data_IF_001521849164
#
_entry.id   IF_001521849164
#
_cell.length_a   1.000
_cell.length_b   1.000
_cell.length_c   1.000
_cell.angle_alpha   90.00
_cell.angle_beta   90.00
_cell.angle_gamma   90.00
#
_symmetry.space_group_name_H-M   'P 1'
#
loop_
_entity.id
_entity.type
_entity.pdbx_description
1 polymer ?
#
# COMPACT_ATOMS: atom_id res chain seq x y z
N UNK A 1 5.82 4.66 -59.81
CA UNK A 1 5.28 3.71 -58.81
C UNK A 1 5.94 4.29 -57.55
N UNK A 2 6.01 4.66 -56.80
CA UNK A 2 6.77 4.80 -55.25
C UNK A 2 6.17 4.23 -54.36
N UNK A 3 6.91 3.04 -53.88
CA UNK A 3 6.86 2.18 -52.65
C UNK A 3 6.86 3.13 -51.23
N UNK A 4 5.86 3.50 -50.54
CA UNK A 4 6.45 3.99 -49.18
C UNK A 4 6.90 3.01 -47.90
N UNK A 5 7.67 2.72 -47.65
CA UNK A 5 8.42 2.30 -46.68
C UNK A 5 8.05 2.27 -45.08
N UNK A 6 7.16 1.82 -44.46
CA UNK A 6 6.98 2.07 -42.93
C UNK A 6 7.48 1.83 -42.01
N UNK A 7 8.34 2.63 -41.54
CA UNK A 7 9.22 2.75 -39.82
C UNK A 7 8.23 2.55 -39.04
N UNK A 8 8.49 0.88 -38.20
CA UNK A 8 7.92 0.54 -37.27
C UNK A 8 9.05 0.90 -36.02
N UNK A 9 8.08 1.68 -35.14
CA UNK A 9 8.65 2.36 -34.19
C UNK A 9 9.01 1.38 -32.96
N UNK A 10 9.59 1.06 -32.20
CA UNK A 10 9.61 -0.05 -31.33
C UNK A 10 9.43 1.26 -30.23
N UNK A 11 8.38 1.62 -29.36
CA UNK A 11 7.80 2.26 -28.00
C UNK A 11 8.49 0.90 -26.65
N UNK A 12 9.59 1.65 -26.30
CA UNK A 12 9.40 1.12 -24.78
C UNK A 12 7.82 1.26 -24.21
N UNK A 13 8.02 0.09 -23.47
CA UNK A 13 6.61 -0.09 -22.79
C UNK A 13 6.98 0.36 -21.42
N UNK A 14 7.42 1.30 -20.91
CA UNK A 14 7.52 1.90 -19.17
C UNK A 14 6.33 1.64 -18.64
N UNK A 15 6.35 -0.06 -18.03
CA UNK A 15 5.28 -0.64 -17.09
C UNK A 15 5.98 -0.17 -15.58
N UNK A 16 5.52 1.22 -15.69
CA UNK A 16 5.60 1.68 -14.15
C UNK A 16 4.35 0.70 -13.56
N UNK A 17 4.49 0.06 -12.76
CA UNK A 17 3.83 -0.67 -12.19
C UNK A 17 4.18 0.15 -10.94
N UNK A 18 2.84 1.24 -10.38
CA UNK A 18 2.80 2.24 -9.32
C UNK A 18 2.75 1.17 -7.74
N UNK A 19 3.29 1.11 -7.09
CA UNK A 19 3.15 -0.33 -5.29
C UNK A 19 1.60 0.20 -5.66
N UNK A 20 0.80 1.61 -5.38
CA UNK A 20 -0.78 1.92 -5.28
C UNK A 20 -1.51 0.96 -5.76
N UNK A 21 -0.81 0.11 -7.05
CA UNK A 21 -1.69 -0.78 -7.39
C UNK A 21 -1.80 -1.99 -7.37
N UNK A 22 -0.63 -2.42 -6.57
CA UNK A 22 -0.25 -3.63 -6.32
C UNK A 22 -1.19 -4.84 -5.75
N UNK A 23 -1.07 -5.83 -5.69
CA UNK A 23 -1.87 -7.02 -5.03
C UNK A 23 -0.93 -7.94 -4.91
N UNK A 24 -0.82 -8.46 -3.51
CA UNK A 24 0.51 -9.58 -3.33
C UNK A 24 -0.86 -10.74 -2.62
N UNK A 25 -1.00 -12.03 -2.81
CA UNK A 25 -1.73 -13.03 -2.02
C UNK A 25 -0.37 -13.87 -1.98
N UNK A 26 -0.96 -14.28 -0.20
CA UNK A 26 -0.38 -15.36 0.36
C UNK A 26 -0.91 -16.52 0.23
N UNK A 27 -0.24 -17.87 -0.59
CA UNK A 27 -0.93 -19.10 -1.49
C UNK A 27 -1.00 -20.11 -0.01
N UNK A 28 -0.60 -19.95 1.01
CA UNK A 28 -1.11 -20.76 2.40
C UNK A 28 -1.99 -20.73 2.53
N UNK A 29 -2.53 -19.49 3.60
CA UNK A 29 -3.15 -18.36 3.94
C UNK A 29 -4.59 -17.53 3.37
N UNK A 30 -4.34 -17.73 2.14
CA UNK A 30 -5.25 -16.68 1.33
C UNK A 30 -5.24 -15.68 1.80
N UNK A 31 -3.99 -15.02 2.25
CA UNK A 31 -4.24 -13.08 2.97
C UNK A 31 -3.71 -12.74 1.63
N UNK A 32 -4.27 -11.22 1.74
CA UNK A 32 -4.15 -10.38 0.29
C UNK A 32 -3.51 -9.40 0.93
N UNK A 33 -2.34 -8.50 0.62
CA UNK A 33 -2.41 -6.83 0.86
C UNK A 33 -2.54 -6.62 -0.42
N UNK A 34 -3.32 -5.51 -0.53
CA UNK A 34 -4.18 -4.79 -1.39
C UNK A 34 -3.59 -3.52 -1.37
N UNK A 35 -2.31 -2.78 -2.04
CA UNK A 35 -2.23 -1.16 -1.78
C UNK A 35 -3.14 -0.37 -2.44
N UNK A 36 -3.32 0.75 -2.48
CA UNK A 36 -4.15 1.98 -2.64
C UNK A 36 -3.16 2.84 -2.47
N UNK A 37 -3.48 4.26 -3.01
CA UNK A 37 -3.10 5.46 -2.75
C UNK A 37 -3.45 6.11 -1.16
N UNK A 38 -1.82 6.47 -0.62
CA UNK A 38 -1.93 7.03 0.35
C UNK A 38 -2.69 8.68 0.30
N UNK A 39 -3.33 9.23 -0.76
CA UNK A 39 -3.91 9.99 -0.69
C UNK A 39 -3.37 11.20 -0.52
N UNK A 40 -3.64 12.49 0.13
CA UNK A 40 -2.59 14.24 0.23
C UNK A 40 -1.66 13.96 1.31
N UNK A 41 -1.24 12.32 2.20
CA UNK A 41 -0.21 12.45 3.11
C UNK A 41 0.70 12.82 2.56
N UNK A 42 1.85 14.01 3.48
CA UNK A 42 3.11 13.77 3.22
C UNK A 42 3.80 12.43 4.15
N UNK A 43 3.51 12.15 5.35
CA UNK A 43 4.13 11.31 5.75
C UNK A 43 4.10 9.49 5.62
N UNK A 44 2.99 9.42 5.41
CA UNK A 44 2.10 7.93 4.65
C UNK A 44 2.84 8.03 3.19
N UNK A 45 3.88 6.96 3.45
CA UNK A 45 4.62 6.18 2.23
C UNK A 45 3.57 5.28 1.55
N UNK A 46 3.18 4.27 1.88
CA UNK A 46 1.62 3.32 1.51
C UNK A 46 0.48 3.14 2.05
N UNK A 47 -0.76 3.13 1.63
CA UNK A 47 -1.69 2.79 2.32
C UNK A 47 -1.88 1.35 1.51
N UNK A 48 -2.17 0.51 2.35
CA UNK A 48 -3.04 -0.41 2.06
C UNK A 48 -3.82 -1.29 2.56
N UNK A 49 -4.64 -2.08 2.11
CA UNK A 49 -5.65 -3.01 3.24
C UNK A 49 -5.17 -4.59 3.11
N UNK A 50 -5.06 -5.10 4.49
CA UNK A 50 -5.11 -6.90 4.44
C UNK A 50 -6.32 -7.44 4.69
N UNK A 51 -6.32 -8.48 3.86
CA UNK A 51 -7.26 -8.81 3.57
C UNK A 51 -7.33 -10.48 4.16
N UNK A 52 -7.87 -10.95 5.30
CA UNK A 52 -7.80 -12.19 5.85
C UNK A 52 -8.74 -13.16 4.93
N UNK A 53 -8.29 -14.23 5.17
CA UNK A 53 -9.28 -15.59 4.71
C UNK A 53 -10.53 -15.37 5.60
N UNK A 54 -10.70 -15.45 6.60
CA UNK A 54 -12.34 -14.88 7.02
C UNK A 54 -12.99 -13.54 7.14
N UNK A 55 -12.19 -13.49 5.84
CA UNK A 55 -13.18 -11.71 5.14
C UNK A 55 -12.69 -10.51 6.02
N UNK A 56 -11.93 -10.66 7.34
CA UNK A 56 -11.63 -9.53 7.97
C UNK A 56 -10.63 -8.71 7.58
N UNK A 57 -10.87 -7.53 7.37
CA UNK A 57 -10.00 -6.11 6.70
C UNK A 57 -9.48 -5.17 7.51
N UNK A 58 -8.25 -5.30 7.46
CA UNK A 58 -7.70 -4.41 8.07
C UNK A 58 -6.72 -3.33 7.41
N UNK A 59 -7.00 -2.12 7.90
CA UNK A 59 -6.31 -0.65 7.00
C UNK A 59 -4.86 -1.26 7.34
N UNK A 60 -4.33 -0.78 6.80
CA UNK A 60 -2.64 -0.64 6.85
C UNK A 60 -1.90 0.92 6.33
N UNK A 61 -0.85 1.23 6.90
CA UNK A 61 -0.38 2.36 6.78
C UNK A 61 1.44 2.47 6.90
N UNK A 62 1.93 2.67 6.12
CA UNK A 62 3.79 2.39 6.02
C UNK A 62 4.44 3.96 6.47
N UNK A 63 4.31 4.60 7.08
CA UNK A 63 5.09 6.13 7.12
C UNK A 63 6.38 5.70 7.89
N UNK A 64 7.33 7.00 7.09
CA UNK A 64 8.77 7.19 7.07
C UNK A 64 8.66 7.97 8.04
N UNK A 65 8.99 7.34 9.47
CA UNK A 65 9.66 8.86 10.77
C UNK A 65 10.61 9.08 10.32
N UNK A 66 10.98 10.47 10.51
CA UNK A 66 12.07 10.99 10.41
C UNK A 66 12.96 10.59 11.62
N UNK A 67 14.15 10.24 11.47
CA UNK A 67 15.30 9.69 12.46
C UNK A 67 15.23 8.46 12.57
N UNK A 68 13.94 7.59 12.05
CA UNK A 68 13.91 6.22 11.91
C UNK A 68 15.19 5.81 11.18
N UNK A 69 15.21 4.29 11.69
CA UNK A 69 16.36 3.41 10.94
C UNK A 69 16.62 3.31 9.70
N UNK A 70 16.27 4.01 8.69
CA UNK A 70 16.14 3.76 7.46
C UNK A 70 14.87 2.77 6.91
N UNK A 71 13.81 2.83 7.92
CA UNK A 71 12.96 1.66 7.66
C UNK A 71 11.46 2.46 7.99
N UNK A 72 10.53 1.87 7.11
CA UNK A 72 9.19 2.33 7.78
C UNK A 72 8.86 1.69 8.56
N UNK A 73 7.54 2.31 9.40
CA UNK A 73 7.31 2.11 10.80
C UNK A 73 5.71 1.96 9.70
N UNK A 74 5.68 0.40 10.22
CA UNK A 74 3.63 0.28 9.82
C UNK A 74 2.93 0.01 11.12
N UNK A 75 1.82 0.41 10.48
CA UNK A 75 0.32 -0.02 11.32
C UNK A 75 -0.69 -0.69 10.77
N UNK A 76 -1.29 -1.72 11.65
CA UNK A 76 -2.24 -2.21 10.90
C UNK A 76 -3.79 -2.04 12.07
N UNK A 77 -4.93 -1.76 11.44
CA UNK A 77 -5.84 -1.13 11.86
C UNK A 77 -7.41 -1.53 11.33
N UNK A 78 -7.82 -2.26 12.91
CA UNK A 78 -9.23 -2.47 12.44
C UNK A 78 -10.55 -1.87 12.95
N UNK A 79 -11.03 -1.61 11.83
CA UNK A 79 -12.16 -0.92 11.74
C UNK A 79 -12.22 0.72 12.88
N UNK A 80 -10.79 1.26 12.41
CA UNK A 80 -10.78 2.58 13.54
C UNK A 80 -11.87 3.44 13.08
N UNK A 81 -11.99 4.60 14.07
CA UNK A 81 -13.11 5.48 13.80
C UNK A 81 -11.99 6.32 12.74
N UNK A 82 -12.88 7.67 11.99
CA UNK A 82 -12.34 8.31 11.06
C UNK A 82 -12.42 10.05 11.56
N UNK A 83 -11.75 10.39 11.43
CA UNK A 83 -12.05 12.13 11.59
C UNK A 83 -11.21 12.89 12.62
N UNK A 84 -11.48 13.14 13.69
CA UNK A 84 -11.16 13.57 15.10
C UNK A 84 -11.48 12.57 16.10
N UNK A 85 -10.26 11.87 15.70
CA UNK A 85 -9.66 10.63 16.64
C UNK A 85 -8.57 10.69 17.79
N UNK A 86 -9.00 10.32 18.74
CA UNK A 86 -7.97 10.64 20.29
C UNK A 86 -6.85 9.12 19.78
N UNK A 87 -5.44 9.56 20.40
CA UNK A 87 -5.07 8.63 20.70
C UNK A 87 -5.26 7.30 20.89
N UNK A 88 -5.57 7.53 22.09
CA UNK A 88 -6.43 6.37 23.25
C UNK A 88 -7.51 5.36 22.31
N UNK A 89 -8.41 5.71 21.56
CA UNK A 89 -9.08 5.49 20.31
C UNK A 89 -8.78 4.69 19.03
N UNK A 90 -7.49 5.25 18.76
CA UNK A 90 -7.06 4.96 17.65
C UNK A 90 -5.75 3.64 18.20
N UNK A 91 -5.30 3.70 19.43
CA UNK A 91 -4.36 2.26 20.00
C UNK A 91 -5.77 1.67 20.50
N UNK A 92 -6.50 1.93 20.69
CA UNK A 92 -7.86 0.44 21.01
C UNK A 92 -7.80 -0.25 19.51
N UNK A 93 -7.75 0.30 18.30
CA UNK A 93 -8.23 -0.18 17.46
C UNK A 93 -6.97 -1.04 16.51
N UNK A 94 -5.51 -0.35 16.82
CA UNK A 94 -4.91 -0.98 16.13
C UNK A 94 -4.27 -2.11 16.83
N UNK A 95 -4.25 -3.23 15.61
CA UNK A 95 -4.16 -4.50 16.33
C UNK A 95 -2.90 -4.92 15.82
N UNK A 96 -1.81 -3.96 15.42
CA UNK A 96 0.02 -4.21 14.91
C UNK A 96 0.06 -3.16 14.66
N UNK A 97 1.64 -2.71 15.46
CA UNK A 97 2.67 -1.86 14.83
C UNK A 97 4.05 -2.10 15.18
N UNK A 98 5.02 -1.64 14.33
CA UNK A 98 6.10 -1.93 14.26
C UNK A 98 6.76 -1.82 13.19
N UNK A 99 8.02 -2.03 12.69
CA UNK A 99 9.03 -1.71 11.80
C UNK A 99 8.86 -2.45 10.67
N UNK A 100 8.81 -2.33 9.06
CA UNK A 100 8.46 -2.88 8.61
C UNK A 100 9.64 -3.87 7.79
N UNK A 101 10.07 -5.22 7.42
CA UNK A 101 11.65 -5.90 6.43
C UNK A 101 11.01 -5.95 5.25
#
# INVERSE_FOLDING_TARGET
>A
MARSAVLLSTSAAQAACPIQLAVYGEAQSGAEIDFTSAGTSATIANAFRMILDNNVVLDGIAMWTEGSAARPHGSLMYKCPTGDVTGEELAACTVWEGVIY
#
